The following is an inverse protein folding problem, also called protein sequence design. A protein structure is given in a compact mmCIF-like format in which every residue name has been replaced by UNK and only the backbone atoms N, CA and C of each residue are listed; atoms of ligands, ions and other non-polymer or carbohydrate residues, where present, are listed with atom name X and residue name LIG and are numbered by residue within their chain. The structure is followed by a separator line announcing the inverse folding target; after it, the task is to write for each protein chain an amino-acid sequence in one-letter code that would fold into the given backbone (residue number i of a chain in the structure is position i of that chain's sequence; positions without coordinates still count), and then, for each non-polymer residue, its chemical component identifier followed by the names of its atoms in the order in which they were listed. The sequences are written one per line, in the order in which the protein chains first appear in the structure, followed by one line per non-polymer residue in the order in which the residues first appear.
data_IF_829976275272
#
_entry.id   IF_829976275272
#
_cell.length_a   1.000
_cell.length_b   1.000
_cell.length_c   1.000
_cell.angle_alpha   90.00
_cell.angle_beta   90.00
_cell.angle_gamma   90.00
#
_symmetry.space_group_name_H-M   'P 1'
#
loop_
_entity.id
_entity.type
_entity.pdbx_description
1 polymer ?
#
# COMPACT_ATOMS: atom_id res chain seq x y z
N UNK A 1 31.93 -5.05 0.31
CA UNK A 1 30.55 -5.71 0.01
C UNK A 1 29.65 -5.44 1.20
N UNK A 2 28.54 -5.09 0.34
CA UNK A 2 27.77 -4.70 0.50
C UNK A 2 26.68 -5.47 2.22
N UNK A 3 26.09 -4.87 3.28
CA UNK A 3 25.58 -4.99 4.29
C UNK A 3 24.65 -5.58 3.64
N UNK A 4 23.99 -5.13 2.47
CA UNK A 4 22.61 -5.41 1.96
C UNK A 4 22.70 -6.84 0.83
N UNK A 5 24.05 -6.82 0.43
CA UNK A 5 24.52 -8.23 0.06
C UNK A 5 24.20 -9.66 1.01
N UNK A 6 24.75 -9.23 2.17
CA UNK A 6 25.18 -10.46 3.39
C UNK A 6 23.44 -10.89 3.94
N UNK A 7 22.43 -9.76 3.42
CA UNK A 7 21.02 -10.15 4.02
C UNK A 7 20.35 -10.68 2.93
N UNK A 8 20.89 -10.95 1.67
CA UNK A 8 20.16 -11.20 0.61
C UNK A 8 20.08 -12.67 0.11
N UNK A 9 21.53 -13.69 0.78
CA UNK A 9 21.89 -14.43 0.69
C UNK A 9 21.71 -15.79 1.81
N UNK A 10 20.66 -15.04 2.64
CA UNK A 10 20.33 -15.86 3.81
C UNK A 10 18.51 -15.60 3.61
N UNK A 11 17.62 -16.80 3.02
CA UNK A 11 16.31 -16.77 3.60
C UNK A 11 16.36 -16.94 5.27
N UNK A 12 16.48 -15.41 5.89
CA UNK A 12 16.54 -15.27 7.55
C UNK A 12 15.16 -14.91 7.38
N UNK A 13 14.72 -15.41 8.19
CA UNK A 13 13.67 -14.69 9.40
C UNK A 13 14.38 -13.37 9.59
N UNK A 14 13.76 -12.04 9.26
CA UNK A 14 14.01 -11.06 9.62
C UNK A 14 13.98 -10.99 11.01
N UNK A 15 15.03 -11.04 12.22
CA UNK A 15 15.20 -11.17 13.47
C UNK A 15 15.27 -9.38 13.32
N UNK A 16 14.59 -8.57 14.08
CA UNK A 16 15.05 -7.12 14.16
C UNK A 16 16.58 -6.70 14.26
N UNK A 17 17.37 -6.20 13.51
CA UNK A 17 18.62 -5.60 13.34
C UNK A 17 18.58 -4.01 14.03
N UNK A 18 19.05 -4.73 15.21
CA UNK A 18 19.18 -2.97 15.97
C UNK A 18 20.44 -2.32 15.28
N UNK A 19 21.40 -2.72 14.80
CA UNK A 19 22.18 -2.44 14.03
C UNK A 19 22.00 -1.64 12.34
N UNK A 20 21.04 -2.44 12.13
CA UNK A 20 20.60 -1.79 10.62
C UNK A 20 19.41 -0.50 10.89
N UNK A 21 18.95 -0.56 12.02
CA UNK A 21 17.79 0.82 12.59
C UNK A 21 19.34 1.92 12.37
N UNK A 22 19.59 1.59 13.26
CA UNK A 22 21.01 2.96 12.89
C UNK A 22 21.80 2.99 11.84
N UNK A 23 21.88 2.24 11.25
CA UNK A 23 22.14 2.74 9.98
C UNK A 23 20.84 3.67 9.07
N UNK A 24 19.18 2.89 8.92
CA UNK A 24 19.01 4.22 8.65
C UNK A 24 18.59 5.19 9.54
N UNK A 25 18.25 5.11 10.55
CA UNK A 25 18.47 6.87 11.52
C UNK A 25 19.86 7.72 11.40
N UNK A 26 20.47 7.16 10.87
CA UNK A 26 22.04 8.04 10.39
C UNK A 26 21.48 8.54 8.80
N UNK A 27 20.94 7.34 8.31
CA UNK A 27 21.01 8.44 6.74
C UNK A 27 19.65 9.15 6.32
N UNK A 28 18.78 8.71 7.70
CA UNK A 28 17.55 9.96 7.55
C UNK A 28 18.32 11.33 8.19
N UNK A 29 19.09 10.92 8.77
CA UNK A 29 19.85 12.86 9.36
C UNK A 29 20.90 13.10 8.37
N UNK A 30 21.31 12.36 7.73
CA UNK A 30 22.00 12.74 6.67
C UNK A 30 21.46 13.22 5.55
N UNK A 31 20.12 12.80 5.27
CA UNK A 31 18.82 13.48 4.16
C UNK A 31 19.67 12.64 2.83
N UNK A 32 19.81 11.22 3.52
CA UNK A 32 20.19 10.25 1.74
C UNK A 32 19.10 9.44 1.25
N UNK A 33 17.71 10.63 0.83
CA UNK A 33 16.51 9.77 0.49
C UNK A 33 16.92 8.85 -0.51
N UNK A 34 17.69 8.76 -1.47
CA UNK A 34 17.93 7.34 -2.07
C UNK A 34 18.34 6.66 -1.38
N UNK A 35 18.90 6.47 -0.74
CA UNK A 35 19.74 5.35 0.12
C UNK A 35 18.26 4.85 0.35
N UNK A 36 17.39 5.38 1.36
CA UNK A 36 16.26 5.03 1.94
C UNK A 36 15.35 4.66 0.64
N UNK A 37 14.92 5.03 -0.20
CA UNK A 37 14.04 4.95 -0.89
C UNK A 37 14.18 3.27 -1.83
N UNK A 38 15.70 3.29 -1.87
CA UNK A 38 16.26 2.03 -2.22
C UNK A 38 15.71 1.30 -1.58
N UNK A 39 16.90 0.97 -0.30
CA UNK A 39 16.56 0.12 0.84
C UNK A 39 15.11 -0.50 1.19
N UNK A 40 14.15 0.58 1.34
CA UNK A 40 12.96 -0.05 1.35
C UNK A 40 11.96 -0.34 0.21
N UNK A 41 12.54 0.12 -0.90
CA UNK A 41 11.61 -1.35 -1.81
C UNK A 41 12.69 -2.55 -1.95
N UNK A 42 13.26 -2.63 -1.47
CA UNK A 42 14.24 -3.86 -1.72
C UNK A 42 14.04 -4.65 -1.21
N UNK A 43 13.22 -4.23 0.44
CA UNK A 43 13.04 -5.43 1.66
C UNK A 43 11.59 -5.39 1.19
N UNK A 44 11.34 -6.78 2.30
CA UNK A 44 9.70 -7.04 2.22
C UNK A 44 8.71 -6.12 2.95
N UNK A 45 7.44 -5.93 2.76
CA UNK A 45 7.00 -4.71 3.18
C UNK A 45 7.02 -5.08 4.41
N UNK A 46 6.58 -6.07 5.37
CA UNK A 46 6.75 -6.04 6.12
C UNK A 46 7.89 -5.94 7.55
N UNK A 47 9.13 -6.58 6.93
CA UNK A 47 9.88 -6.03 7.27
C UNK A 47 10.52 -4.26 7.20
N UNK A 48 10.32 -3.95 6.22
CA UNK A 48 10.25 -2.25 6.14
C UNK A 48 9.60 -1.40 7.47
N UNK A 49 7.96 -2.20 7.24
CA UNK A 49 7.42 -1.57 8.52
C UNK A 49 7.68 -1.72 9.76
N UNK A 50 8.15 -2.94 9.81
CA UNK A 50 8.78 -3.02 11.33
C UNK A 50 10.00 -1.81 11.74
N UNK A 51 10.73 -1.58 10.85
CA UNK A 51 12.12 -0.15 10.57
C UNK A 51 11.10 0.33 11.18
N UNK A 52 10.41 1.04 10.57
CA UNK A 52 9.73 2.37 10.39
C UNK A 52 8.71 2.54 11.93
N UNK A 53 8.59 1.24 12.11
CA UNK A 53 7.95 1.45 13.47
C UNK A 53 8.77 1.30 14.68
N UNK A 54 9.82 1.05 14.37
CA UNK A 54 11.00 1.28 15.74
C UNK A 54 11.85 2.81 15.66
N UNK A 55 11.81 3.21 14.52
CA UNK A 55 12.21 4.24 14.42
C UNK A 55 11.12 5.32 15.41
N UNK A 56 11.58 6.45 16.42
CA UNK A 56 11.09 7.45 16.97
C UNK A 56 10.74 8.44 15.98
N UNK A 57 9.40 8.60 16.40
CA UNK A 57 8.47 9.87 16.36
C UNK A 57 9.10 10.74 15.35
N UNK A 58 10.50 11.60 15.87
CA UNK A 58 11.18 12.93 14.82
C UNK A 58 11.76 11.92 13.42
N UNK A 59 12.09 10.94 14.02
CA UNK A 59 12.75 10.07 12.74
C UNK A 59 11.98 9.95 11.78
N UNK A 60 10.97 9.19 12.06
CA UNK A 60 9.41 9.11 10.95
C UNK A 60 8.79 10.06 10.42
N UNK A 61 8.92 11.38 11.10
CA UNK A 61 8.77 12.49 10.44
C UNK A 61 9.88 12.72 9.28
N UNK A 62 11.14 12.99 10.18
CA UNK A 62 12.04 13.09 9.45
C UNK A 62 11.89 12.21 7.53
N UNK A 63 11.88 11.02 7.98
CA UNK A 63 11.89 10.30 6.81
C UNK A 63 10.45 10.32 5.65
N UNK A 64 9.14 11.05 6.51
CA UNK A 64 8.12 11.15 5.35
C UNK A 64 8.42 12.33 4.38
N UNK A 65 9.16 13.84 5.37
CA UNK A 65 9.46 14.98 4.54
C UNK A 65 10.16 14.93 3.27
N UNK A 66 11.39 13.65 4.15
CA UNK A 66 12.58 13.20 2.86
C UNK A 66 12.28 12.34 1.70
N UNK A 67 11.20 11.85 1.50
CA UNK A 67 10.98 11.76 0.55
C UNK A 67 9.27 11.27 -0.23
N UNK A 68 8.31 12.32 0.79
CA UNK A 68 7.16 11.90 0.17
C UNK A 68 6.19 10.43 0.71
N UNK A 69 6.47 9.67 1.15
CA UNK A 69 6.58 8.47 1.29
C UNK A 69 6.59 8.03 0.33
N UNK A 70 7.78 8.64 -0.79
CA UNK A 70 8.12 7.20 -1.70
C UNK A 70 8.42 6.00 -1.71
N UNK A 71 7.84 4.88 -1.25
CA UNK A 71 8.61 3.66 -1.08
C UNK A 71 7.16 2.91 -1.34
N UNK A 72 7.28 1.46 -1.20
CA UNK A 72 6.17 0.65 -1.99
C UNK A 72 5.01 0.83 -0.89
N UNK A 73 3.65 1.24 -1.55
CA UNK A 73 2.54 1.02 -0.96
C UNK A 73 1.87 0.36 0.28
N UNK A 74 2.81 -1.31 0.04
CA UNK A 74 2.42 -2.30 0.70
C UNK A 74 3.07 -2.54 2.20
N UNK A 75 4.26 -1.52 2.08
CA UNK A 75 4.93 -1.01 3.22
C UNK A 75 3.90 -0.10 4.51
N UNK A 76 3.17 0.60 3.79
CA UNK A 76 2.04 1.20 4.87
C UNK A 76 0.58 0.54 5.21
N UNK A 77 0.31 -0.85 4.44
CA UNK A 77 -0.68 -1.31 4.71
C UNK A 77 -0.27 -2.45 5.83
N UNK A 78 0.97 -2.82 6.45
CA UNK A 78 1.89 -3.55 7.43
C UNK A 78 2.11 -2.87 8.62
N UNK A 79 1.74 -1.11 8.22
CA UNK A 79 1.75 -0.77 9.40
C UNK A 79 1.14 -0.83 10.69
N UNK A 80 1.51 -0.48 11.91
CA UNK A 80 -0.23 -0.75 12.87
C UNK A 80 -0.16 1.02 12.75
N UNK A 81 -2.00 0.48 13.45
CA UNK A 81 -2.89 2.21 12.55
C UNK A 81 -2.39 2.99 13.63
N UNK A 82 -1.05 3.06 14.82
CA UNK A 82 -0.88 4.23 15.40
C UNK A 82 -0.44 5.21 14.44
N UNK A 83 0.63 4.60 13.87
CA UNK A 83 1.48 4.80 12.84
C UNK A 83 1.32 4.94 11.47
N UNK A 84 0.59 4.32 11.10
CA UNK A 84 -0.57 4.88 9.91
C UNK A 84 -1.43 6.01 9.93
N UNK A 85 -1.79 6.38 11.10
CA UNK A 85 -2.39 7.98 11.54
C UNK A 85 -1.11 8.69 11.64
N UNK A 86 -0.36 8.83 12.34
CA UNK A 86 0.96 9.32 12.49
C UNK A 86 1.29 10.10 11.14
N UNK A 87 1.38 8.87 10.19
CA UNK A 87 2.08 9.29 9.14
C UNK A 87 1.38 9.61 8.00
N UNK A 88 -0.05 9.56 8.22
CA UNK A 88 -0.94 10.73 7.10
C UNK A 88 -1.32 11.78 7.71
N UNK A 89 -0.96 12.64 8.84
CA UNK A 89 -1.13 13.54 9.01
C UNK A 89 0.27 14.52 8.96
N UNK A 90 1.46 13.55 8.39
CA UNK A 90 2.49 14.27 7.69
C UNK A 90 2.84 14.00 6.15
N UNK A 91 1.99 13.58 5.58
CA UNK A 91 1.45 13.70 3.94
C UNK A 91 0.92 14.63 3.57
N UNK A 92 1.14 14.99 2.21
CA UNK A 92 0.44 16.08 1.82
C UNK A 92 -0.66 15.33 0.95
N UNK A 93 -1.73 16.11 0.80
CA UNK A 93 -2.67 15.23 -0.13
C UNK A 93 -2.43 14.42 -1.67
N UNK A 94 -1.71 14.77 -2.21
CA UNK A 94 -1.11 14.60 -3.37
C UNK A 94 -0.44 13.25 -3.34
N UNK A 95 0.31 13.17 -1.99
CA UNK A 95 1.14 11.69 -1.22
C UNK A 95 -0.16 10.88 -1.43
N UNK A 96 -0.84 11.53 -0.73
CA UNK A 96 -2.18 10.02 -0.06
C UNK A 96 -2.75 9.69 -1.63
N UNK A 97 -3.15 10.75 -2.31
CA UNK A 97 -3.29 10.70 -3.42
C UNK A 97 -2.76 9.72 -4.17
N UNK A 98 -1.58 9.54 -4.19
CA UNK A 98 -0.49 8.82 -4.94
C UNK A 98 -0.61 7.14 -4.12
N UNK A 99 -0.47 7.16 -3.22
CA UNK A 99 -0.68 6.30 -2.52
C UNK A 99 -1.96 5.39 -2.01
N UNK A 100 -2.94 5.93 -2.46
CA UNK A 100 -4.58 5.18 -2.38
C UNK A 100 -4.60 4.73 -3.91
N UNK A 101 -4.08 5.28 -5.27
CA UNK A 101 -4.32 4.92 -6.71
C UNK A 101 -3.67 3.21 -6.60
N UNK A 102 -2.65 3.18 -5.46
CA UNK A 102 -1.80 1.44 -5.74
C UNK A 102 -2.28 0.50 -4.41
N UNK A 103 -3.43 0.59 -3.51
CA UNK A 103 -3.81 0.37 -3.24
C UNK A 103 -5.31 -0.22 -3.70
N UNK A 104 -5.20 -1.59 -2.62
CA UNK A 104 -7.09 -1.93 -2.74
C UNK A 104 -8.06 -1.56 -1.95
N UNK A 105 -8.91 -1.55 -2.99
CA UNK A 105 -10.41 -0.34 -2.43
C UNK A 105 -10.47 -0.42 -0.84
N UNK A 106 -10.50 -1.82 -0.26
CA UNK A 106 -10.63 -1.76 1.33
C UNK A 106 -9.63 -1.30 2.02
N UNK A 107 -8.29 -1.39 1.39
CA UNK A 107 -7.08 -0.36 2.29
C UNK A 107 -7.28 0.72 2.05
N UNK A 108 -8.01 1.32 0.93
CA UNK A 108 -7.87 2.98 0.45
C UNK A 108 -9.29 3.39 1.49
N UNK A 109 -10.17 2.64 1.41
CA UNK A 109 -11.15 3.23 2.63
C UNK A 109 -10.43 3.38 3.77
N UNK A 110 -9.61 2.18 4.15
CA UNK A 110 -9.54 2.71 6.11
C UNK A 110 -8.54 3.58 5.98
N UNK A 111 -7.66 3.85 4.80
CA UNK A 111 -6.86 4.88 5.16
C UNK A 111 -7.93 6.66 5.16
N UNK A 112 -9.02 6.50 4.65
CA UNK A 112 -9.61 7.88 3.90
C UNK A 112 -10.92 7.83 5.45
N UNK A 113 -10.61 6.94 6.31
CA UNK A 113 -11.63 6.99 7.54
C UNK A 113 -10.64 7.64 8.45
N UNK A 114 -9.11 7.24 8.27
CA UNK A 114 -8.28 8.17 9.00
C UNK A 114 -8.06 9.95 8.43
N UNK A 115 -8.89 10.51 7.65
CA UNK A 115 -8.68 11.62 7.15
C UNK A 115 -9.76 12.23 7.26
N UNK A 116 -9.26 13.63 7.64
CA UNK A 116 -10.36 14.34 8.07
C UNK A 116 -11.16 14.68 6.84
N UNK A 117 -12.45 15.26 6.83
CA UNK A 117 -13.58 15.43 5.93
C UNK A 117 -13.22 16.34 4.91
N UNK A 118 -12.44 17.75 5.41
CA UNK A 118 -11.96 18.67 4.72
C UNK A 118 -10.61 17.84 3.41
N UNK A 119 -10.13 17.84 3.83
CA UNK A 119 -8.85 16.86 3.46
C UNK A 119 -9.22 15.49 2.38
N UNK A 120 -10.72 14.44 2.76
CA UNK A 120 -10.80 13.60 2.10
C UNK A 120 -11.53 14.15 0.95
N UNK A 121 -12.58 15.36 0.81
CA UNK A 121 -13.46 16.05 -0.02
C UNK A 121 -12.11 16.19 -1.60
N UNK A 122 -11.23 16.89 -0.96
CA UNK A 122 -10.04 17.28 -2.09
C UNK A 122 -9.39 16.24 -2.32
N UNK A 123 -8.78 14.75 -1.42
CA UNK A 123 -8.06 14.07 -1.96
C UNK A 123 -9.21 13.06 -3.22
N UNK A 124 -10.52 12.73 -2.75
CA UNK A 124 -11.72 12.62 -3.86
C UNK A 124 -12.00 12.82 -4.97
N UNK A 125 -11.71 14.20 -4.82
CA UNK A 125 -11.30 15.04 -6.49
C UNK A 125 -10.43 14.78 -6.53
N UNK A 126 -8.86 14.45 -6.18
CA UNK A 126 -7.79 14.54 -7.19
C UNK A 126 -7.83 12.77 -7.65
N UNK A 127 -8.22 12.28 -7.32
CA UNK A 127 -8.51 10.61 -7.80
C UNK A 127 -9.25 10.45 -9.40
N UNK A 128 -8.75 9.37 -9.98
CA UNK A 128 -9.30 9.16 -11.69
C UNK A 128 -10.68 8.87 -10.92
N UNK A 129 -11.39 9.22 -12.07
CA UNK A 129 -13.36 8.91 -11.73
C UNK A 129 -13.30 7.69 -11.70
N UNK A 130 -13.08 6.93 -12.19
CA UNK A 130 -13.18 4.84 -11.65
C UNK A 130 -12.87 5.05 -10.21
N UNK A 131 -11.76 5.21 -9.68
CA UNK A 131 -11.44 5.21 -8.25
C UNK A 131 -12.33 5.96 -7.30
N UNK A 132 -12.34 6.89 -7.64
CA UNK A 132 -13.99 7.88 -7.24
C UNK A 132 -14.86 7.36 -7.02
N UNK A 133 -15.16 7.17 -7.82
CA UNK A 133 -16.38 6.29 -7.69
C UNK A 133 -16.91 5.26 -6.75
N UNK A 134 -15.74 4.58 -6.96
CA UNK A 134 -15.83 3.10 -6.54
C UNK A 134 -15.47 3.17 -5.07
N UNK A 135 -14.56 4.31 -4.21
CA UNK A 135 -14.24 4.56 -3.02
C UNK A 135 -15.32 5.34 -2.49
N UNK A 136 -16.16 6.26 -3.36
CA UNK A 136 -17.67 7.30 -2.94
C UNK A 136 -18.28 6.23 -2.86
N UNK A 137 -18.61 4.89 -3.45
CA UNK A 137 -19.70 3.74 -2.96
C UNK A 137 -19.34 2.79 -2.14
N UNK A 138 -18.01 2.75 -1.64
CA UNK A 138 -17.89 2.14 -0.76
C UNK A 138 -18.34 3.13 1.00
N UNK A 139 -18.23 4.13 0.67
CA UNK A 139 -17.99 5.33 1.37
C UNK A 139 -19.71 5.58 1.90
N UNK A 140 -20.31 5.08 1.01
CA UNK A 140 -21.90 5.37 1.02
C UNK A 140 -22.91 4.17 1.99
N UNK A 141 -21.58 3.03 1.97
CA UNK A 141 -22.44 1.67 3.02
C UNK A 141 -22.12 2.15 4.49
N UNK A 142 -22.77 1.53 5.53
CA UNK A 142 -22.94 1.77 7.07
C UNK A 142 -21.74 1.14 7.48
N UNK A 143 -20.84 2.17 8.05
CA UNK A 143 -19.49 1.40 8.56
C UNK A 143 -19.03 0.09 9.21
N UNK A 144 -20.67 -0.30 9.43
CA UNK A 144 -20.38 -1.66 10.47
C UNK A 144 -21.02 -2.84 9.42
N UNK A 145 -21.15 -2.66 8.06
CA UNK A 145 -21.17 -3.50 7.28
C UNK A 145 -20.11 -3.92 5.99
N UNK A 146 -20.22 -5.44 5.99
CA UNK A 146 -19.12 -5.90 5.03
C UNK A 146 -19.24 -5.19 3.78
N UNK A 147 -20.29 -4.64 3.35
CA UNK A 147 -20.15 -3.57 1.72
C UNK A 147 -19.08 -3.02 2.26
N UNK A 148 -18.96 -2.00 3.47
CA UNK A 148 -17.79 -1.13 3.34
C UNK A 148 -16.95 -1.53 3.46
N UNK A 149 -15.88 -2.79 3.82
CA UNK A 149 -14.51 -3.35 4.08
C UNK A 149 -14.69 -3.94 2.92
N UNK A 150 -15.49 -4.17 1.89
CA UNK A 150 -15.22 -5.03 0.64
C UNK A 150 -14.45 -4.99 -0.27
N UNK A 151 -13.10 -6.09 -0.48
CA UNK A 151 -12.59 -5.62 -1.77
C UNK A 151 -13.32 -5.66 -2.97
N UNK A 152 -12.71 -4.86 -3.87
CA UNK A 152 -13.58 -4.76 -5.29
C UNK A 152 -13.14 -5.24 -6.63
N UNK A 153 -11.78 -5.30 -6.07
CA UNK A 153 -10.57 -6.22 -7.06
C UNK A 153 -11.00 -7.57 -7.50
N UNK A 154 -11.50 -8.36 -7.86
CA UNK A 154 -11.49 -9.28 -8.31
C UNK A 154 -11.23 -9.81 -9.42
N UNK A 155 -11.23 -11.14 -9.82
CA UNK A 155 -10.73 -11.72 -10.89
C UNK A 155 -12.40 -12.40 -11.68
N UNK A 156 -12.97 -12.24 -12.40
CA UNK A 156 -14.02 -12.88 -12.92
C UNK A 156 -13.91 -13.24 -14.21
N UNK A 157 -14.70 -14.71 -14.53
CA UNK A 157 -14.61 -15.26 -15.69
C UNK A 157 -16.05 -15.93 -16.01
N UNK A 158 -16.74 -15.82 -17.49
CA UNK A 158 -17.73 -16.18 -17.84
C UNK A 158 -17.68 -17.75 -17.38
N UNK A 159 -19.16 -18.68 -17.23
CA UNK A 159 -18.92 -20.00 -17.18
C UNK A 159 -19.06 -21.14 -18.23
N UNK A 160 -19.02 -20.24 -19.57
CA UNK A 160 -18.75 -21.06 -20.73
C UNK A 160 -17.21 -20.60 -21.16
N UNK A 161 -16.77 -20.00 -20.66
CA UNK A 161 -15.51 -20.08 -20.78
C UNK A 161 -14.27 -21.57 -20.64
N UNK A 162 -13.56 -21.83 -21.82
CA UNK A 162 -12.33 -22.88 -21.65
C UNK A 162 -11.31 -22.52 -20.88
N UNK A 163 -10.44 -23.72 -20.16
CA UNK A 163 -9.54 -23.36 -19.61
C UNK A 163 -8.86 -22.24 -20.62
N UNK A 164 -7.95 -22.56 -21.78
CA UNK A 164 -7.79 -21.88 -22.90
C UNK A 164 -7.64 -20.82 -22.80
N UNK A 165 -8.97 -20.21 -22.68
CA UNK A 165 -9.63 -18.81 -22.52
C UNK A 165 -9.56 -18.00 -21.83
N UNK A 166 -9.53 -18.77 -20.70
CA UNK A 166 -9.22 -17.81 -19.39
C UNK A 166 -7.85 -17.84 -19.27
N UNK A 167 -6.59 -18.30 -19.56
CA UNK A 167 -5.38 -18.12 -19.73
C UNK A 167 -4.86 -16.84 -20.22
N UNK A 168 -5.74 -17.24 -21.81
CA UNK A 168 -5.54 -16.16 -22.81
C UNK A 168 -5.80 -15.02 -22.51
N UNK A 169 -7.19 -14.69 -21.65
CA UNK A 169 -7.82 -13.93 -20.78
C UNK A 169 -7.22 -12.83 -19.91
N UNK A 170 -5.98 -13.83 -18.67
CA UNK A 170 -5.19 -13.86 -17.85
C UNK A 170 -3.65 -13.25 -18.11
N UNK A 171 -3.21 -13.10 -19.35
CA UNK A 171 -2.23 -12.89 -19.39
C UNK A 171 -2.19 -11.74 -20.85
N UNK A 172 -3.71 -11.06 -21.21
CA UNK A 172 -3.68 -9.75 -22.24
C UNK A 172 -4.63 -8.70 -21.37
N UNK A 173 -5.31 -8.78 -20.26
CA UNK A 173 -5.89 -8.14 -19.59
C UNK A 173 -5.22 -7.72 -18.47
N UNK A 174 -4.30 -6.27 -18.71
CA UNK A 174 -3.76 -5.39 -17.54
C UNK A 174 -4.68 -4.70 -16.27
N UNK A 175 -5.61 -5.05 -17.01
CA UNK A 175 -6.91 -3.97 -15.82
C UNK A 175 -7.29 -5.10 -14.49
N UNK A 176 -6.67 -6.73 -14.82
CA UNK A 176 -6.84 -7.28 -13.23
C UNK A 176 -5.91 -6.90 -12.17
N UNK A 177 -6.68 -7.49 -10.74
CA UNK A 177 -5.57 -6.98 -10.25
C UNK A 177 -3.95 -7.70 -10.18
N UNK A 178 -3.03 -7.04 -9.39
CA UNK A 178 -1.91 -7.53 -9.92
C UNK A 178 -1.61 -9.06 -8.74
N UNK A 179 -1.93 -9.14 -7.37
CA UNK A 179 -2.23 -10.26 -7.06
C UNK A 179 -3.66 -10.74 -6.98
N UNK A 180 -3.97 -12.21 -6.59
CA UNK A 180 -5.68 -12.72 -6.76
C UNK A 180 -5.04 -14.36 -6.63
N UNK A 181 -5.64 -14.83 -5.18
CA UNK A 181 -6.02 -16.12 -5.53
C UNK A 181 -7.30 -16.94 -5.60
N UNK A 182 -7.80 -16.24 -6.13
CA UNK A 182 -9.53 -16.92 -6.76
C UNK A 182 -9.81 -15.95 -7.86
N UNK A 183 -10.42 -16.99 -8.53
CA UNK A 183 -11.18 -16.58 -9.95
C UNK A 183 -12.17 -17.06 -9.75
N UNK A 184 -13.59 -15.99 -10.23
CA UNK A 184 -14.67 -16.06 -9.57
C UNK A 184 -15.41 -16.67 -11.00
N UNK A 185 -16.05 -17.50 -11.18
CA UNK A 185 -16.99 -18.27 -12.52
C UNK A 185 -18.26 -17.91 -11.99
N UNK A 186 -18.98 -16.42 -13.04
CA UNK A 186 -20.20 -15.72 -13.21
C UNK A 186 -21.24 -16.22 -13.86
N UNK A 187 -22.37 -16.45 -13.98
CA UNK A 187 -23.48 -16.62 -15.20
C UNK A 187 -23.76 -14.95 -15.96
N UNK A 188 -24.58 -15.37 -16.70
CA UNK A 188 -24.77 -14.34 -17.32
C UNK A 188 -25.76 -12.83 -16.79
N UNK A 189 -26.09 -13.65 -15.27
CA UNK A 189 -26.80 -12.71 -14.66
C UNK A 189 -26.74 -11.82 -13.49
N UNK A 190 -24.85 -11.96 -13.61
CA UNK A 190 -23.73 -11.56 -12.77
C UNK A 190 -24.39 -12.37 -11.44
#
# INVERSE_FOLDING_TARGET
MSLIKKIKDKKVNFEFNKEYLKVVTTKIANNDAQFITNSFNEMHPADAADIIEHLGQNDRESLIKLNNFNIDPQVFIELNESVQSEIIAYLSSDSIVNLLKNLDSDDAIAILENVDEKDKNEILSSLPPKDRFALLESLSYPEDTAARIMQREFTAIPSNWSVGQTIDYLRDNKDLPEEFLEIFIIDEDF
#
